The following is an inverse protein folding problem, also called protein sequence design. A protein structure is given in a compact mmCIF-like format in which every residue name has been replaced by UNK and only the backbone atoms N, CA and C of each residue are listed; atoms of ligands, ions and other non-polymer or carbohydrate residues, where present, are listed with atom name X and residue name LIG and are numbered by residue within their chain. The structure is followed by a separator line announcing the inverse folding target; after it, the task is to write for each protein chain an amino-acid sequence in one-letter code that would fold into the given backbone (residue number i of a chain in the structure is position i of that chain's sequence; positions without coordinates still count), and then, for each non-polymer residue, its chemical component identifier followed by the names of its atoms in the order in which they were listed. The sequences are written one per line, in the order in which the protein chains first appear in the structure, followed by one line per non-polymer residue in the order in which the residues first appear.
data_IF_260950915582
#
_entry.id   IF_260950915582
#
_cell.length_a   1.000
_cell.length_b   1.000
_cell.length_c   1.000
_cell.angle_alpha   90.00
_cell.angle_beta   90.00
_cell.angle_gamma   90.00
#
_symmetry.space_group_name_H-M   'P 1'
#
loop_
_entity.id
_entity.type
_entity.pdbx_description
1 polymer ?
#
# COMPACT_ATOMS: atom_id res chain seq x y z
N UNK A 1 -23.62 1.03 16.11
CA UNK A 1 -22.85 1.94 15.83
C UNK A 1 -23.03 1.87 14.24
N UNK A 2 -23.43 3.37 13.84
CA UNK A 2 -23.47 3.68 12.35
C UNK A 2 -22.03 3.24 11.85
N UNK A 3 -21.79 2.20 10.95
CA UNK A 3 -20.54 2.42 10.16
C UNK A 3 -20.45 3.28 9.04
N UNK A 4 -19.17 4.23 9.44
CA UNK A 4 -18.99 5.38 8.63
C UNK A 4 -18.54 4.89 7.01
N UNK A 5 -19.34 5.22 6.56
CA UNK A 5 -18.90 5.39 4.76
C UNK A 5 -17.57 6.29 4.27
N UNK A 6 -16.32 5.55 5.00
CA UNK A 6 -15.14 6.09 4.72
C UNK A 6 -14.87 6.72 3.08
N UNK A 7 -15.28 5.52 2.01
CA UNK A 7 -15.57 6.10 0.75
C UNK A 7 -16.52 7.06 0.39
N UNK A 8 -17.39 6.90 0.73
CA UNK A 8 -18.51 8.24 0.65
C UNK A 8 -17.64 9.56 1.08
N UNK A 9 -17.57 9.96 2.31
CA UNK A 9 -16.82 10.61 3.01
C UNK A 9 -16.22 11.25 2.40
N UNK A 10 -14.75 10.39 1.71
CA UNK A 10 -13.53 10.97 0.68
C UNK A 10 -14.16 11.20 -0.52
N UNK A 11 -15.01 10.81 -1.13
CA UNK A 11 -15.37 11.55 -2.63
C UNK A 11 -16.04 12.32 -1.96
N UNK A 12 -16.74 13.21 -1.03
CA UNK A 12 -17.22 14.39 -0.93
C UNK A 12 -16.07 15.28 -0.67
N UNK A 13 -15.11 15.12 0.13
CA UNK A 13 -13.95 15.95 0.32
C UNK A 13 -13.30 16.23 -0.86
N UNK A 14 -13.29 14.93 -1.74
CA UNK A 14 -12.53 15.31 -3.01
C UNK A 14 -13.29 16.22 -4.07
N UNK A 15 -14.77 16.19 -4.03
CA UNK A 15 -15.97 17.18 -4.44
C UNK A 15 -15.70 18.33 -4.01
N UNK A 16 -15.61 18.53 -2.80
CA UNK A 16 -15.41 20.12 -1.98
C UNK A 16 -14.14 20.28 -3.15
N UNK A 17 -13.39 19.72 -2.73
CA UNK A 17 -11.85 20.58 -3.17
C UNK A 17 -11.66 20.87 -4.38
N UNK A 18 -12.61 20.27 -5.32
CA UNK A 18 -12.31 20.57 -7.05
C UNK A 18 -13.46 21.44 -7.14
N UNK A 19 -14.48 21.76 -6.59
CA UNK A 19 -15.33 23.11 -6.49
C UNK A 19 -14.97 24.46 -5.64
N UNK A 20 -14.26 24.71 -5.41
CA UNK A 20 -14.21 26.34 -4.80
C UNK A 20 -12.70 26.87 -5.74
N UNK A 21 -12.56 28.18 -4.58
CA UNK A 21 -11.53 28.65 -5.33
C UNK A 21 -11.21 29.28 -3.53
N UNK A 22 -10.35 27.89 -2.62
CA UNK A 22 -9.95 28.39 -1.50
C UNK A 22 -9.37 29.30 -1.22
N UNK A 23 -9.02 29.86 -0.33
CA UNK A 23 -7.96 30.73 0.75
C UNK A 23 -6.87 29.61 0.73
N UNK A 24 -5.65 29.93 1.51
CA UNK A 24 -4.60 28.92 1.84
C UNK A 24 -4.94 28.10 2.60
N UNK A 25 -5.81 28.26 3.87
CA UNK A 25 -5.87 28.09 4.62
C UNK A 25 -7.46 26.96 5.01
N UNK A 26 -8.62 27.46 3.94
CA UNK A 26 -9.43 26.86 3.36
C UNK A 26 -8.53 25.38 2.59
N UNK A 27 -7.84 25.67 1.76
CA UNK A 27 -7.39 24.76 0.63
C UNK A 27 -6.30 23.24 2.01
N UNK A 28 -5.94 23.83 2.67
CA UNK A 28 -4.95 23.29 3.54
C UNK A 28 -5.71 21.93 4.34
N UNK A 29 -7.16 23.02 4.84
CA UNK A 29 -8.00 21.71 5.40
C UNK A 29 -8.64 20.17 4.59
N UNK A 30 -8.84 21.18 3.04
CA UNK A 30 -9.66 20.37 2.29
C UNK A 30 -8.43 19.11 1.75
N UNK A 31 -7.26 19.43 1.42
CA UNK A 31 -5.99 18.52 1.57
C UNK A 31 -5.94 17.43 2.44
N UNK A 32 -5.70 17.87 3.85
CA UNK A 32 -5.89 17.37 5.17
C UNK A 32 -7.20 16.09 5.17
N UNK A 33 -8.51 16.91 4.41
CA UNK A 33 -9.64 15.45 5.05
C UNK A 33 -9.42 14.14 3.33
N UNK A 34 -8.67 14.88 2.35
CA UNK A 34 -8.32 13.51 1.68
C UNK A 34 -7.61 12.79 2.00
N UNK A 35 -6.42 13.43 2.53
CA UNK A 35 -4.95 12.57 3.25
C UNK A 35 -5.58 11.95 4.02
N UNK A 36 -6.11 12.26 5.50
CA UNK A 36 -7.00 11.37 6.38
C UNK A 36 -8.04 10.88 5.87
N UNK A 37 -9.07 10.58 4.74
CA UNK A 37 -9.69 10.10 4.24
C UNK A 37 -9.53 8.95 3.53
N UNK A 38 -7.76 8.89 2.44
CA UNK A 38 -7.16 8.00 1.43
C UNK A 38 -6.72 6.38 3.00
N UNK A 39 -6.22 6.99 4.02
CA UNK A 39 -5.46 6.60 5.10
C UNK A 39 -6.98 5.43 5.50
N UNK A 40 -7.67 6.35 5.68
CA UNK A 40 -9.12 5.53 6.49
C UNK A 40 -10.06 4.41 5.60
N UNK A 41 -10.02 4.89 4.24
CA UNK A 41 -10.57 4.21 2.71
C UNK A 41 -9.61 2.67 3.06
N UNK A 42 -8.15 3.21 2.62
CA UNK A 42 -6.91 2.19 3.14
C UNK A 42 -7.47 0.97 3.77
N UNK A 43 -7.41 1.38 5.13
CA UNK A 43 -7.28 0.43 6.41
C UNK A 43 -8.99 -0.41 5.95
N UNK A 44 -10.00 0.10 5.99
CA UNK A 44 -11.11 -0.21 5.51
C UNK A 44 -10.92 -1.15 4.66
N UNK A 45 -10.28 -1.14 3.50
CA UNK A 45 -9.96 -2.51 2.41
C UNK A 45 -9.41 -3.71 3.01
N UNK A 46 -8.56 -2.89 3.89
CA UNK A 46 -7.32 -4.22 4.40
C UNK A 46 -8.14 -5.07 5.74
N UNK A 47 -9.08 -4.27 6.44
CA UNK A 47 -9.96 -5.03 7.21
C UNK A 47 -10.85 -5.34 6.33
N UNK A 48 -11.61 -5.25 5.75
CA UNK A 48 -12.77 -6.27 4.79
C UNK A 48 -12.39 -7.09 3.87
N UNK A 49 -11.20 -7.07 3.01
CA UNK A 49 -10.04 -7.80 2.13
C UNK A 49 -10.90 -7.40 1.04
N UNK A 50 -11.00 -6.59 0.32
CA UNK A 50 -12.01 -5.82 -0.47
C UNK A 50 -11.36 -4.80 -1.58
N UNK A 51 -11.00 -4.52 -2.23
CA UNK A 51 -10.73 -3.43 -3.23
C UNK A 51 -9.52 -3.19 -2.72
N UNK A 52 -8.89 -4.19 -2.22
CA UNK A 52 -6.91 -3.80 -1.91
C UNK A 52 -6.10 -3.30 -3.47
N UNK A 53 -6.55 -3.21 -4.72
CA UNK A 53 -5.88 -3.03 -5.83
C UNK A 53 -6.16 -1.21 -5.41
N UNK A 54 -7.15 -0.85 -5.00
CA UNK A 54 -7.12 0.70 -5.08
C UNK A 54 -6.39 1.16 -3.73
N UNK A 55 -5.29 0.75 -3.23
CA UNK A 55 -5.14 1.07 -2.14
C UNK A 55 -3.68 1.38 -2.80
N UNK A 56 -3.24 1.05 -3.43
CA UNK A 56 -1.79 2.44 -4.12
C UNK A 56 -2.31 3.36 -4.82
N UNK A 57 -3.67 3.16 -5.62
CA UNK A 57 -4.12 4.78 -5.57
C UNK A 57 -3.99 5.84 -4.43
N UNK A 58 -5.19 5.44 -3.63
CA UNK A 58 -5.07 5.88 -2.39
C UNK A 58 -3.79 6.78 -1.52
N UNK A 59 -2.65 5.64 -1.61
CA UNK A 59 -1.30 6.36 -1.15
C UNK A 59 -0.96 7.18 -1.86
N UNK A 60 -1.15 7.11 -3.59
CA UNK A 60 -0.08 7.65 -4.61
C UNK A 60 -1.33 9.76 -4.36
N UNK A 61 -2.22 9.33 -3.94
CA UNK A 61 -3.46 10.66 -3.56
C UNK A 61 -2.66 11.15 -2.45
N UNK A 62 -2.46 10.65 -1.34
CA UNK A 62 -1.90 10.81 0.01
C UNK A 62 -0.87 11.51 -0.34
N UNK A 63 0.38 10.70 -1.09
CA UNK A 63 1.66 11.18 -1.04
C UNK A 63 1.80 13.11 -1.95
N UNK A 64 0.95 12.73 -2.94
CA UNK A 64 0.49 14.10 -4.19
C UNK A 64 0.06 15.66 -2.78
N UNK A 65 -0.71 15.35 -1.98
CA UNK A 65 -1.46 16.55 -1.14
C UNK A 65 -0.80 16.57 -0.02
N UNK A 66 -0.06 15.15 0.84
CA UNK A 66 0.90 15.45 1.96
C UNK A 66 2.22 16.49 1.38
N UNK A 67 2.66 15.75 0.24
CA UNK A 67 3.89 17.19 -0.08
C UNK A 67 3.45 18.59 -0.56
N UNK A 68 2.55 18.59 -0.54
CA UNK A 68 2.08 19.88 -0.94
C UNK A 68 2.12 20.92 0.60
N UNK A 69 1.16 20.16 1.44
CA UNK A 69 1.09 20.67 2.46
C UNK A 69 2.17 20.34 3.70
N UNK A 70 3.30 19.78 3.22
CA UNK A 70 4.49 19.76 4.31
C UNK A 70 5.82 20.90 3.10
N UNK A 71 4.96 21.30 1.96
CA UNK A 71 5.97 22.65 1.45
C UNK A 71 5.25 23.69 2.41
N UNK A 72 4.02 23.88 3.37
CA UNK A 72 3.30 25.04 3.74
C UNK A 72 3.60 24.70 5.27
N UNK A 73 4.62 23.82 5.61
CA UNK A 73 5.07 23.20 6.83
C UNK A 73 3.39 22.76 7.54
N UNK A 74 1.83 22.33 6.86
CA UNK A 74 0.61 22.40 7.81
C UNK A 74 0.69 20.90 8.30
N UNK A 75 0.36 21.03 9.53
CA UNK A 75 0.17 19.70 10.11
C UNK A 75 0.67 18.71 10.32
N UNK A 76 2.23 18.82 10.07
CA UNK A 76 3.55 18.00 10.13
C UNK A 76 3.60 17.06 11.06
N UNK A 77 2.82 16.90 11.93
CA UNK A 77 2.74 15.60 12.74
C UNK A 77 1.47 14.22 12.56
N UNK A 78 0.58 14.85 12.11
CA UNK A 78 -0.58 14.15 11.04
C UNK A 78 -0.18 13.78 9.93
N UNK A 79 0.68 14.03 8.84
CA UNK A 79 1.32 13.93 7.73
C UNK A 79 2.20 12.75 8.18
N UNK A 80 3.35 12.66 9.56
CA UNK A 80 3.83 11.56 9.45
C UNK A 80 3.31 10.66 9.62
N UNK A 81 2.25 10.29 10.76
CA UNK A 81 1.11 9.45 11.49
C UNK A 81 0.15 8.83 9.76
N UNK A 82 -0.18 9.81 9.30
CA UNK A 82 -0.86 9.49 7.78
C UNK A 82 0.09 8.67 7.02
N UNK A 83 1.29 9.01 6.80
CA UNK A 83 2.26 8.09 5.85
C UNK A 83 2.61 6.31 6.19
N UNK A 84 3.03 7.01 8.00
CA UNK A 84 3.24 5.79 8.61
C UNK A 84 1.89 4.25 8.83
N UNK A 85 1.03 4.93 8.42
CA UNK A 85 -0.49 3.87 8.53
C UNK A 85 -0.85 3.75 7.59
N UNK A 86 0.04 4.49 6.32
CA UNK A 86 -0.78 4.40 5.10
C UNK A 86 0.74 3.16 5.15
N UNK A 87 1.70 3.58 5.05
CA UNK A 87 3.12 2.15 4.85
C UNK A 87 2.55 1.14 5.50
N UNK A 88 1.72 0.56 6.50
CA UNK A 88 1.20 -0.31 7.01
C UNK A 88 0.49 -1.20 6.00
N UNK A 89 -0.17 -0.67 5.61
CA UNK A 89 -1.37 -1.32 4.88
C UNK A 89 -1.04 -1.42 3.24
N UNK A 90 0.04 -1.29 2.58
CA UNK A 90 0.97 -1.17 1.46
C UNK A 90 1.76 -2.30 1.49
N UNK A 91 1.06 -3.73 0.49
CA UNK A 91 2.23 -5.05 1.15
C UNK A 91 2.62 -5.31 0.09
N UNK A 92 1.77 -4.91 -1.39
CA UNK A 92 2.26 -5.34 -3.17
C UNK A 92 3.03 -4.24 -3.59
N UNK A 93 3.23 -2.80 -2.68
CA UNK A 93 4.50 -2.16 -3.99
C UNK A 93 5.23 -1.71 -3.32
N UNK A 94 6.53 -2.28 -3.13
CA UNK A 94 7.54 -2.15 -2.12
C UNK A 94 8.05 -0.71 -2.43
N UNK A 95 8.11 -0.36 -3.60
CA UNK A 95 8.98 0.94 -4.20
C UNK A 95 8.02 1.99 -3.57
N UNK A 96 6.37 2.31 -3.81
CA UNK A 96 5.64 3.09 -3.04
C UNK A 96 5.64 2.76 -1.61
N UNK A 97 6.17 1.78 -1.25
CA UNK A 97 6.34 1.62 0.50
C UNK A 97 7.78 2.17 1.13
N UNK A 98 8.16 1.88 0.08
CA UNK A 98 9.84 2.72 0.94
C UNK A 98 9.18 4.50 0.58
N UNK A 99 8.41 4.92 -0.54
CA UNK A 99 8.31 6.25 -0.32
C UNK A 99 7.70 6.85 0.55
N UNK A 100 6.45 5.85 1.01
CA UNK A 100 6.04 6.49 2.22
C UNK A 100 6.39 6.35 3.14
N UNK A 101 7.34 5.59 3.75
CA UNK A 101 8.30 5.31 4.98
C UNK A 101 9.71 6.77 4.97
N UNK A 102 10.01 7.07 3.40
CA UNK A 102 11.27 8.22 3.58
C UNK A 102 10.35 9.61 3.42
N UNK A 103 9.15 9.72 2.98
CA UNK A 103 8.38 10.39 3.72
C UNK A 103 7.69 10.87 5.07
N UNK A 104 7.62 9.89 5.71
CA UNK A 104 7.46 10.10 7.21
C UNK A 104 8.69 10.55 8.00
N UNK A 105 9.77 9.58 7.56
CA UNK A 105 11.17 9.98 8.39
C UNK A 105 11.84 11.37 7.65
N UNK A 106 11.27 12.39 6.95
CA UNK A 106 11.36 13.32 6.46
C UNK A 106 10.63 14.10 7.52
N UNK A 107 9.92 14.04 7.98
CA UNK A 107 9.03 14.37 8.72
C UNK A 107 9.24 14.16 10.37
N UNK A 108 10.14 12.83 10.54
CA UNK A 108 10.35 12.75 12.12
C UNK A 108 10.98 14.17 12.29
N UNK A 109 10.31 14.62 13.46
CA UNK A 109 11.06 15.44 14.39
C UNK A 109 11.07 14.70 15.85
N UNK A 110 12.48 15.30 16.55
CA UNK A 110 12.85 14.47 17.94
C UNK A 110 11.42 14.31 18.67
N UNK A 111 10.25 15.96 18.48
CA UNK A 111 9.18 16.03 20.05
C UNK A 111 8.08 15.21 19.07
N UNK A 112 8.12 14.07 18.54
CA UNK A 112 6.93 13.66 18.02
C UNK A 112 7.41 12.11 18.03
N UNK A 113 8.54 11.63 17.17
CA UNK A 113 9.24 10.42 16.98
C UNK A 113 10.29 10.10 18.08
N UNK A 114 9.94 9.28 18.62
CA UNK A 114 10.55 8.55 19.67
C UNK A 114 11.96 7.78 19.01
N UNK A 115 13.21 7.40 19.46
CA UNK A 115 13.88 6.64 18.99
C UNK A 115 13.92 5.34 18.56
N UNK A 116 13.10 4.64 19.33
CA UNK A 116 12.28 2.92 18.55
C UNK A 116 11.68 3.08 17.22
N UNK A 117 10.77 4.13 17.43
CA UNK A 117 9.94 4.13 16.16
C UNK A 117 11.13 5.13 15.33
N UNK A 118 11.78 5.66 15.26
CA UNK A 118 12.53 6.14 14.07
C UNK A 118 13.93 5.17 13.55
N UNK A 119 14.45 4.10 14.47
CA UNK A 119 15.39 3.28 14.10
C UNK A 119 13.83 2.09 13.58
N UNK A 120 12.77 1.79 13.43
CA UNK A 120 12.20 0.47 12.72
C UNK A 120 11.84 1.35 11.74
N UNK A 121 11.51 2.64 11.42
CA UNK A 121 11.43 3.18 10.02
C UNK A 121 12.62 3.12 9.46
N UNK A 122 14.27 3.40 9.66
CA UNK A 122 15.35 3.51 9.07
C UNK A 122 15.50 1.61 8.79
N UNK A 123 15.34 0.74 9.88
CA UNK A 123 15.40 -0.45 9.41
C UNK A 123 14.89 -0.79 8.33
N UNK A 124 13.59 -0.74 8.42
CA UNK A 124 12.67 -1.18 7.21
C UNK A 124 12.82 -0.21 5.62
N UNK A 125 13.62 1.25 5.67
CA UNK A 125 13.99 1.77 4.79
C UNK A 125 15.27 0.41 4.33
N UNK A 126 16.01 0.56 4.72
CA UNK A 126 17.00 -0.44 4.63
C UNK A 126 16.88 -1.84 4.26
N UNK A 127 15.61 -2.30 4.29
CA UNK A 127 15.70 -3.53 3.78
C UNK A 127 14.66 -3.30 2.68
N UNK A 128 13.87 -2.51 2.48
CA UNK A 128 13.14 -2.13 0.98
C UNK A 128 14.23 -1.64 0.23
N UNK A 129 14.60 -1.13 0.54
CA UNK A 129 16.17 -0.25 -0.47
C UNK A 129 16.97 -1.74 -0.88
N UNK A 130 17.42 -2.20 -0.14
CA UNK A 130 18.44 -3.26 -0.49
C UNK A 130 17.80 -4.51 -1.89
N UNK A 131 16.35 -4.73 -0.98
CA UNK A 131 15.51 -5.50 -1.85
C UNK A 131 14.71 -5.04 -3.34
N UNK A 132 14.79 -4.32 -3.16
CA UNK A 132 14.41 -2.95 -4.87
C UNK A 132 15.93 -3.27 -5.53
N UNK A 133 17.04 -3.00 -4.73
CA UNK A 133 18.02 -2.76 -5.89
C UNK A 133 18.34 -4.29 -6.55
N UNK A 134 17.96 -5.49 -5.16
CA UNK A 134 18.86 -6.30 -5.47
C UNK A 134 17.75 -7.13 -7.27
N UNK A 135 16.11 -6.67 -6.80
CA UNK A 135 15.57 -6.67 -7.87
C UNK A 135 15.87 -6.08 -9.27
N UNK A 136 16.20 -4.57 -8.98
CA UNK A 136 16.63 -3.85 -10.44
C UNK A 136 17.71 -4.33 -10.92
N UNK A 137 18.95 -5.32 -10.24
CA UNK A 137 19.77 -5.75 -10.74
C UNK A 137 19.72 -6.86 -11.26
N UNK A 138 18.41 -7.54 -11.43
CA UNK A 138 17.94 -9.10 -11.49
C UNK A 138 18.77 -9.56 -11.26
N UNK A 139 18.94 -9.72 -9.35
CA UNK A 139 19.46 -10.68 -8.12
C UNK A 139 18.48 -11.22 -7.58
N UNK A 140 17.68 -11.45 -8.18
CA UNK A 140 16.37 -12.09 -7.34
C UNK A 140 16.54 -13.56 -6.04
N UNK A 141 17.31 -13.90 -6.64
CA UNK A 141 17.88 -15.13 -5.37
C UNK A 141 18.58 -14.57 -4.30
N UNK A 142 18.99 -13.51 -4.70
CA UNK A 142 19.53 -12.42 -3.27
C UNK A 142 18.55 -11.73 -2.29
N UNK A 143 17.69 -11.84 -2.84
CA UNK A 143 16.48 -10.97 -2.11
C UNK A 143 16.32 -11.37 -0.81
N UNK A 144 16.53 -10.70 0.37
CA UNK A 144 16.30 -11.14 1.75
C UNK A 144 15.15 -11.43 1.62
N UNK A 145 14.57 -12.57 2.65
CA UNK A 145 13.27 -12.94 2.74
C UNK A 145 12.66 -12.52 3.83
N UNK A 146 11.62 -12.28 4.17
CA UNK A 146 10.85 -11.44 4.71
C UNK A 146 10.81 -11.93 6.45
N UNK A 147 10.52 -10.81 7.28
CA UNK A 147 11.03 -11.14 8.78
C UNK A 147 10.08 -11.81 9.52
N UNK A 148 9.07 -12.10 8.70
CA UNK A 148 7.92 -13.09 9.30
C UNK A 148 8.23 -14.78 9.10
N UNK A 149 9.28 -14.98 8.52
CA UNK A 149 9.83 -16.15 8.13
C UNK A 149 8.88 -16.77 7.10
N UNK A 150 8.16 -16.35 6.27
CA UNK A 150 7.02 -16.85 5.17
C UNK A 150 8.29 -16.25 3.58
N UNK A 151 7.99 -17.05 3.11
CA UNK A 151 8.85 -17.28 2.06
C UNK A 151 7.81 -16.80 0.76
N UNK A 152 8.20 -15.07 -0.10
CA UNK A 152 7.58 -14.79 -0.78
C UNK A 152 8.18 -14.71 -2.22
N UNK A 153 7.26 -14.69 -3.47
CA UNK A 153 8.25 -14.60 -4.85
C UNK A 153 9.02 -13.78 -5.30
N UNK A 154 10.36 -13.50 -4.96
CA UNK A 154 11.07 -12.88 -5.27
C UNK A 154 10.57 -11.51 -6.19
N UNK A 155 10.01 -12.22 -7.75
CA UNK A 155 9.10 -11.57 -8.43
C UNK A 155 8.38 -10.07 -7.96
N UNK A 156 8.32 -10.46 -6.90
CA UNK A 156 6.90 -9.13 -6.24
C UNK A 156 7.59 -7.91 -5.65
N UNK A 157 9.41 -8.30 -5.76
CA UNK A 157 10.24 -6.55 -5.43
C UNK A 157 10.44 -6.04 -7.17
N UNK A 158 9.60 -6.82 -8.21
CA UNK A 158 10.10 -6.03 -9.83
C UNK A 158 9.41 -4.53 -10.12
N UNK A 159 9.63 -3.89 -10.67
CA UNK A 159 8.97 -2.99 -11.56
C UNK A 159 7.95 -3.49 -12.19
N UNK A 160 8.30 -4.19 -12.64
CA UNK A 160 7.11 -5.21 -13.73
C UNK A 160 5.54 -5.32 -12.82
N UNK A 161 6.05 -6.60 -11.44
CA UNK A 161 5.38 -6.57 -10.55
C UNK A 161 4.46 -5.63 -10.45
N UNK A 162 5.41 -4.28 -9.83
CA UNK A 162 4.11 -3.18 -8.96
C UNK A 162 3.43 -2.61 -10.15
N UNK A 163 3.79 -2.59 -11.47
CA UNK A 163 3.11 -2.23 -12.64
C UNK A 163 1.62 -2.52 -13.03
N UNK A 164 1.79 -3.72 -12.58
CA UNK A 164 0.43 -4.64 -13.01
C UNK A 164 -0.40 -5.51 -11.62
N UNK A 165 0.21 -5.45 -10.87
CA UNK A 165 -0.43 -6.32 -9.39
C UNK A 165 -2.00 -5.84 -9.14
N UNK A 166 -2.28 -4.59 -9.25
CA UNK A 166 -3.60 -3.95 -9.42
C UNK A 166 -4.47 -4.20 -10.28
N UNK A 167 -4.54 -4.15 -11.28
CA UNK A 167 -4.73 -4.48 -12.54
C UNK A 167 -5.17 -6.02 -12.73
N UNK A 168 -4.49 -6.92 -11.84
CA UNK A 168 -4.26 -8.48 -12.08
C UNK A 168 -5.24 -8.68 -11.02
N UNK A 169 -5.28 -7.58 -10.04
CA UNK A 169 -5.61 -8.47 -8.87
C UNK A 169 -7.27 -7.98 -8.83
N UNK A 170 -7.41 -6.53 -9.88
CA UNK A 170 -9.25 -6.37 -10.41
C UNK A 170 -9.67 -7.31 -10.93
N UNK A 171 -8.88 -7.64 -12.23
CA UNK A 171 -9.46 -8.90 -12.94
C UNK A 171 -9.55 -10.22 -12.25
N UNK A 172 -8.82 -10.53 -11.50
CA UNK A 172 -8.97 -11.43 -10.29
C UNK A 172 -10.39 -11.38 -9.71
N UNK A 173 -10.49 -10.19 -8.58
CA UNK A 173 -11.46 -10.15 -8.20
C UNK A 173 -13.11 -10.22 -8.97
N UNK A 174 -12.93 -9.75 -10.24
CA UNK A 174 -14.13 -9.76 -10.82
C UNK A 174 -14.45 -11.25 -11.39
N UNK A 175 -13.66 -11.63 -11.55
CA UNK A 175 -13.54 -13.48 -11.83
C UNK A 175 -14.01 -14.66 -11.00
N UNK A 176 -13.77 -13.68 -10.03
CA UNK A 176 -14.18 -14.59 -8.62
C UNK A 176 -15.29 -13.88 -7.63
N UNK A 177 -15.91 -12.78 -7.86
CA UNK A 177 -17.23 -12.43 -7.41
C UNK A 177 -17.84 -12.83 -6.91
N UNK A 178 -18.44 -14.34 -7.76
CA UNK A 178 -19.75 -15.32 -7.45
C UNK A 178 -18.81 -16.22 -6.12
N UNK A 179 -17.90 -16.54 -6.29
CA UNK A 179 -17.25 -17.33 -5.29
C UNK A 179 -17.37 -16.98 -4.02
N UNK A 180 -17.90 -17.43 -2.87
CA UNK A 180 -18.09 -17.50 -1.08
C UNK A 180 -16.48 -17.42 -0.76
N UNK A 181 -16.25 -15.92 -0.38
CA UNK A 181 -14.67 -16.08 0.53
C UNK A 181 -14.99 -16.99 1.54
N UNK A 182 -14.60 -18.14 2.06
CA UNK A 182 -14.82 -19.01 2.94
C UNK A 182 -12.95 -20.17 2.80
N UNK A 183 -13.57 -20.93 3.52
CA UNK A 183 -12.64 -21.95 3.58
C UNK A 183 -11.95 -22.31 2.37
N UNK A 184 -10.54 -22.34 1.98
CA UNK A 184 -9.97 -22.92 1.03
C UNK A 184 -9.57 -21.63 -0.18
N UNK A 185 -10.11 -20.37 0.12
CA UNK A 185 -10.72 -19.28 -1.02
C UNK A 185 -9.26 -18.41 -1.51
N UNK A 186 -8.30 -18.82 -0.61
CA UNK A 186 -6.98 -18.28 -0.67
C UNK A 186 -6.25 -18.71 -1.76
N UNK A 187 -6.67 -20.49 -1.80
CA UNK A 187 -6.21 -20.96 -2.96
C UNK A 187 -6.50 -21.18 -4.28
N UNK A 188 -7.97 -20.34 -4.93
CA UNK A 188 -8.48 -20.54 -5.35
C UNK A 188 -8.04 -19.05 -6.37
N UNK A 189 -8.26 -18.08 -5.28
CA UNK A 189 -7.58 -16.81 -5.30
C UNK A 189 -5.72 -16.81 -6.21
N UNK A 190 -4.79 -17.33 -5.76
CA UNK A 190 -3.58 -17.21 -5.69
C UNK A 190 -3.59 -18.25 -7.40
N UNK A 191 -4.17 -19.15 -7.30
CA UNK A 191 -4.27 -20.17 -8.64
C UNK A 191 -4.59 -18.95 -9.38
N UNK A 192 -5.65 -18.07 -9.52
CA UNK A 192 -6.29 -17.47 -10.40
C UNK A 192 -5.70 -16.24 -10.74
N UNK A 193 -5.08 -15.64 -9.45
CA UNK A 193 -3.60 -14.30 -9.96
C UNK A 193 -2.76 -15.24 -10.69
N UNK A 194 -1.75 -16.52 -10.84
CA UNK A 194 -0.99 -16.96 -11.36
C UNK A 194 -1.37 -17.37 -12.40
N UNK A 195 -2.43 -17.71 -12.86
CA UNK A 195 -2.76 -17.52 -14.18
C UNK A 195 -3.10 -16.36 -14.91
N UNK A 196 -3.31 -15.02 -14.26
CA UNK A 196 -3.44 -13.92 -15.35
C UNK A 196 -2.61 -13.00 -14.89
N UNK A 197 -1.53 -13.55 -14.15
CA UNK A 197 -0.03 -13.16 -14.23
C UNK A 197 0.82 -13.74 -15.28
N UNK A 198 0.51 -15.22 -15.90
CA UNK A 198 0.86 -15.83 -16.77
C UNK A 198 0.75 -15.16 -18.14
N UNK A 199 -0.91 -15.36 -18.08
CA UNK A 199 -1.22 -15.30 -19.37
C UNK A 199 -1.52 -13.99 -20.18
N UNK A 200 -1.45 -12.79 -18.82
CA UNK A 200 -1.45 -11.74 -19.78
C UNK A 200 -0.19 -10.60 -20.11
N UNK A 201 0.39 -11.10 -18.67
CA UNK A 201 1.28 -9.83 -18.59
C UNK A 201 3.12 -11.07 -18.43
N UNK A 202 3.24 -12.41 -18.77
CA UNK A 202 3.99 -13.05 -18.79
C UNK A 202 5.12 -13.21 -17.70
N UNK A 203 4.25 -13.08 -16.76
CA UNK A 203 4.93 -13.22 -15.16
C UNK A 203 4.70 -14.35 -14.63
N UNK A 204 5.61 -15.22 -14.38
CA UNK A 204 5.92 -16.23 -13.98
C UNK A 204 5.55 -16.13 -12.49
N UNK A 205 4.67 -16.57 -11.64
CA UNK A 205 4.41 -16.22 -10.30
C UNK A 205 4.49 -17.51 -9.17
N UNK A 206 4.85 -17.54 -8.30
CA UNK A 206 4.79 -18.92 -7.05
C UNK A 206 4.10 -18.44 -6.13
N UNK A 207 2.91 -19.05 -5.69
CA UNK A 207 1.98 -18.58 -4.93
C UNK A 207 2.58 -18.99 -3.39
N UNK A 208 2.15 -18.41 -2.51
CA UNK A 208 2.40 -18.56 -0.90
C UNK A 208 2.43 -19.99 -0.70
N UNK A 209 1.52 -20.79 -1.06
CA UNK A 209 1.14 -22.15 -0.47
C UNK A 209 2.59 -22.96 -1.82
N UNK A 210 2.58 -22.62 -2.69
CA UNK A 210 4.25 -23.43 -3.60
C UNK A 210 5.10 -23.12 -2.67
N UNK A 211 5.10 -22.20 -2.22
CA UNK A 211 6.50 -21.44 -1.78
C UNK A 211 7.19 -21.79 -0.20
N UNK A 212 6.07 -22.30 0.62
CA UNK A 212 5.67 -22.80 2.08
C UNK A 212 4.80 -24.19 1.97
N UNK A 213 5.31 -24.63 1.27
CA UNK A 213 4.43 -25.93 1.86
C UNK A 213 4.31 -26.81 3.12
N UNK A 214 5.13 -26.39 4.19
CA UNK A 214 4.82 -26.63 5.47
C UNK A 214 4.00 -25.35 5.90
N UNK A 215 3.57 -24.34 5.61
CA UNK A 215 2.36 -23.94 6.29
C UNK A 215 0.92 -24.73 5.94
N UNK A 216 0.21 -24.37 6.70
CA UNK A 216 -1.23 -24.63 6.15
C UNK A 216 -1.87 -23.07 6.10
N UNK A 217 -2.31 -22.78 4.79
CA UNK A 217 -3.29 -21.40 4.11
C UNK A 217 -4.52 -21.93 4.10
N UNK A 218 -5.67 -20.83 4.31
CA UNK A 218 -6.52 -20.68 4.28
C UNK A 218 -7.16 -19.99 4.14
#
# INVERSE_FOLDING_TARGET
MEDTDYRQALAEARKQAANKQPNEREENHMLMEIVCGDVLVAEQYTRQQENEWEIAELARELLRHAHTLKQRGHALDTLHAAALRMAEVIQRHPRLQLELLQFAKDLSQPAYCDDETATEICTQIGYLKQNISLADEGRLQDIEPSRNMLRRDPVEWTAQWEEVIDEANRKVAEQLADIPKGMGFCHAYWHKLASVLHDDYGIAWSSPAALNPRVMFD
#
